data_IF_153575705010
#
_entry.id   IF_153575705010
#
_cell.length_a   1.000
_cell.length_b   1.000
_cell.length_c   1.000
_cell.angle_alpha   90.00
_cell.angle_beta   90.00
_cell.angle_gamma   90.00
#
_symmetry.space_group_name_H-M   'P 1'
#
loop_
_entity.id
_entity.type
_entity.pdbx_description
1 polymer ?
#
# COMPACT_ATOMS: atom_id res chain seq x y z
N UNK A 1 23.12 -16.38 -8.00
CA UNK A 1 22.37 -16.60 -7.45
C UNK A 1 21.16 -16.33 -8.61
N UNK A 2 19.81 -16.48 -8.72
CA UNK A 2 18.93 -16.23 -9.65
C UNK A 2 18.36 -14.56 -9.61
N UNK A 3 18.31 -14.05 -11.13
CA UNK A 3 17.83 -13.00 -10.80
C UNK A 3 16.44 -12.55 -10.42
N UNK A 4 15.85 -11.52 -9.82
CA UNK A 4 14.50 -11.46 -8.81
C UNK A 4 13.31 -11.58 -11.02
N UNK A 5 12.51 -12.31 -10.65
CA UNK A 5 10.86 -12.57 -11.24
C UNK A 5 10.03 -11.05 -11.48
N UNK A 6 9.66 -10.17 -12.08
CA UNK A 6 8.64 -9.32 -12.30
C UNK A 6 7.91 -9.25 -10.80
N UNK A 7 7.22 -10.33 -10.66
CA UNK A 7 6.06 -10.20 -9.50
C UNK A 7 6.95 -10.36 -7.98
N UNK A 8 8.26 -10.97 -8.02
CA UNK A 8 8.91 -10.19 -6.80
C UNK A 8 9.30 -8.88 -6.46
N UNK A 9 9.71 -8.50 -7.77
CA UNK A 9 9.79 -6.67 -7.44
C UNK A 9 8.90 -5.86 -7.29
N UNK A 10 7.63 -6.12 -7.88
CA UNK A 10 6.42 -5.60 -7.53
C UNK A 10 6.10 -5.74 -6.18
N UNK A 11 6.46 -7.02 -5.87
CA UNK A 11 5.65 -7.05 -4.14
C UNK A 11 6.76 -6.24 -3.26
N UNK A 12 8.00 -6.34 -3.87
CA UNK A 12 9.20 -5.67 -3.20
C UNK A 12 8.89 -4.13 -3.09
N UNK A 13 8.21 -3.29 -3.82
CA UNK A 13 7.85 -2.69 -4.15
C UNK A 13 6.53 -2.09 -3.03
N UNK A 14 5.92 -2.84 -3.06
CA UNK A 14 4.61 -2.79 -2.05
C UNK A 14 4.76 -2.77 -0.60
N UNK A 15 6.26 -3.36 -0.47
CA UNK A 15 6.68 -3.82 1.12
C UNK A 15 7.81 -2.37 1.48
N UNK A 16 7.97 -1.67 0.42
CA UNK A 16 9.02 -0.88 0.40
C UNK A 16 10.41 -1.47 0.33
N UNK A 17 10.53 -2.11 -0.40
CA UNK A 17 12.13 -2.40 -0.45
C UNK A 17 12.46 -2.69 -1.84
N UNK A 18 13.56 -1.69 -1.47
CA UNK A 18 14.59 -1.62 -2.41
C UNK A 18 15.20 -2.78 -3.12
N UNK A 19 15.10 -3.09 -4.62
CA UNK A 19 15.92 -3.99 -5.80
C UNK A 19 17.03 -4.35 -5.37
N UNK A 20 17.73 -3.54 -4.64
CA UNK A 20 19.51 -3.54 -4.81
C UNK A 20 19.62 -1.86 -4.54
N UNK A 21 21.18 -1.71 -4.10
CA UNK A 21 22.16 -0.48 -3.40
C UNK A 21 23.15 0.00 -4.19
N UNK A 22 23.18 1.47 -3.76
CA UNK A 22 24.62 1.55 -4.30
C UNK A 22 25.49 1.31 -2.64
N UNK A 23 26.71 1.01 -3.07
CA UNK A 23 27.43 0.49 -1.88
C UNK A 23 28.35 1.94 -1.80
N UNK A 24 29.37 1.65 -0.48
CA UNK A 24 29.86 2.87 0.18
C UNK A 24 30.81 3.70 -1.09
N UNK A 25 31.37 2.47 -2.31
CA UNK A 25 32.40 3.29 -3.00
C UNK A 25 31.58 3.39 -4.64
N UNK A 26 29.68 3.93 -4.34
CA UNK A 26 29.07 4.26 -5.20
C UNK A 26 28.60 3.11 -6.22
N UNK A 27 29.40 1.78 -6.30
CA UNK A 27 29.33 1.01 -7.29
C UNK A 27 27.52 0.46 -7.14
N UNK A 28 26.83 0.15 -7.72
CA UNK A 28 25.38 -0.97 -7.78
C UNK A 28 25.18 -2.19 -7.58
N UNK A 29 24.84 -2.26 -6.78
CA UNK A 29 24.37 -4.11 -6.50
C UNK A 29 22.82 -4.52 -6.51
N UNK A 30 22.72 -5.56 -7.11
CA UNK A 30 21.37 -5.31 -7.68
C UNK A 30 20.83 -7.15 -6.51
N UNK A 31 19.78 -6.95 -5.75
CA UNK A 31 19.15 -8.12 -4.98
C UNK A 31 18.92 -9.04 -5.68
N UNK A 32 19.77 -10.36 -5.23
CA UNK A 32 19.06 -11.48 -5.25
C UNK A 32 17.73 -11.84 -5.40
N UNK A 33 16.96 -12.95 -6.38
CA UNK A 33 15.90 -13.60 -6.18
C UNK A 33 15.19 -14.06 -3.95
N UNK A 34 16.79 -14.60 -4.02
CA UNK A 34 16.80 -15.43 -2.76
C UNK A 34 16.52 -14.17 -1.22
N UNK A 35 17.70 -13.53 -1.77
CA UNK A 35 17.95 -12.22 -0.70
C UNK A 35 16.45 -11.22 -0.17
N UNK A 36 15.87 -11.15 -1.58
CA UNK A 36 14.22 -10.41 -1.77
C UNK A 36 13.22 -11.37 -0.68
N UNK A 37 13.13 -12.72 -1.14
CA UNK A 37 12.19 -13.38 -0.21
C UNK A 37 13.07 -13.38 1.17
N UNK A 38 14.31 -13.50 1.92
CA UNK A 38 14.28 -13.61 3.20
C UNK A 38 13.82 -12.34 3.89
N UNK A 39 14.30 -10.90 2.82
CA UNK A 39 13.55 -9.33 3.82
C UNK A 39 12.23 -9.42 3.43
N UNK A 40 11.34 -9.72 2.99
CA UNK A 40 10.10 -9.99 2.28
C UNK A 40 9.48 -10.93 3.23
N UNK A 41 9.78 -12.09 3.61
CA UNK A 41 9.41 -12.99 4.73
C UNK A 41 9.48 -12.24 6.45
N UNK A 42 10.61 -11.87 6.21
CA UNK A 42 11.49 -11.14 7.71
C UNK A 42 10.13 -10.38 8.09
N UNK A 43 9.68 -9.38 7.25
CA UNK A 43 8.82 -8.34 7.09
C UNK A 43 7.04 -8.60 7.19
N UNK A 44 6.84 -10.16 7.27
CA UNK A 44 5.78 -10.43 7.48
C UNK A 44 5.16 -11.08 6.07
N UNK A 45 5.44 -10.96 4.83
CA UNK A 45 4.73 -11.13 3.59
C UNK A 45 4.93 -13.05 3.44
N UNK A 46 3.20 -12.80 3.18
CA UNK A 46 3.46 -14.75 2.99
C UNK A 46 4.26 -15.32 1.90
N UNK A 47 5.32 -15.20 1.47
CA UNK A 47 6.29 -16.04 0.70
C UNK A 47 7.14 -17.07 1.31
N UNK A 48 7.88 -18.08 0.67
CA UNK A 48 8.69 -18.72 1.66
C UNK A 48 9.79 -19.01 0.46
N UNK A 49 9.44 -18.70 -0.88
CA UNK A 49 10.23 -18.95 -2.23
C UNK A 49 10.02 -18.00 -3.51
N UNK A 50 10.68 -17.75 -4.50
CA UNK A 50 10.19 -16.30 -5.19
C UNK A 50 9.22 -17.00 -6.27
N UNK A 51 8.65 -18.25 -6.22
CA UNK A 51 7.60 -19.11 -6.72
C UNK A 51 6.24 -18.23 -5.98
N UNK A 52 6.53 -18.41 -4.92
CA UNK A 52 5.22 -17.50 -4.13
C UNK A 52 4.56 -15.99 -4.34
N UNK A 53 5.70 -15.06 -4.93
CA UNK A 53 5.15 -14.07 -5.03
C UNK A 53 4.10 -13.45 -5.95
N UNK A 54 3.50 -14.27 -7.02
CA UNK A 54 2.36 -14.18 -7.38
C UNK A 54 0.93 -14.27 -7.28
N UNK A 55 1.07 -15.42 -6.06
CA UNK A 55 0.11 -15.37 -4.98
C UNK A 55 0.19 -14.48 -3.66
N UNK A 56 1.30 -13.82 -3.21
CA UNK A 56 1.36 -12.93 -2.11
C UNK A 56 1.14 -11.53 -3.08
N UNK A 57 1.14 -11.38 -3.97
CA UNK A 57 0.76 -10.28 -4.61
C UNK A 57 -0.77 -9.96 -4.95
N UNK A 58 -1.51 -11.12 -5.16
CA UNK A 58 -2.59 -10.92 -5.80
C UNK A 58 -3.49 -10.79 -4.20
N UNK A 59 -3.13 -11.60 -3.43
CA UNK A 59 -3.67 -11.47 -1.95
C UNK A 59 -3.35 -10.16 -1.05
N UNK A 60 -2.03 -9.73 -1.49
CA UNK A 60 -1.82 -7.74 -0.78
C UNK A 60 -3.04 -7.26 -1.80
N UNK A 61 -3.39 -7.05 -2.71
CA UNK A 61 -4.18 -6.43 -4.09
C UNK A 61 -5.48 -6.51 -3.41
N UNK A 62 -5.59 -8.01 -2.98
CA UNK A 62 -7.35 -8.28 -2.44
C UNK A 62 -7.66 -8.06 -1.14
N UNK A 63 -6.58 -7.41 -0.19
CA UNK A 63 -6.95 -6.74 1.40
C UNK A 63 -6.73 -5.22 1.13
N UNK A 64 -5.83 -4.70 -0.11
CA UNK A 64 -5.69 -3.30 0.18
C UNK A 64 -7.42 -2.92 -1.07
N UNK A 65 -8.06 -3.49 -1.69
CA UNK A 65 -9.10 -3.48 -2.16
C UNK A 65 -10.20 -3.18 -1.06
N UNK A 66 -10.51 -4.21 -0.42
CA UNK A 66 -11.55 -4.42 0.68
C UNK A 66 -11.03 -3.26 1.76
N UNK A 67 -10.63 -2.37 1.81
CA UNK A 67 -10.38 -0.90 2.97
C UNK A 67 -10.11 0.10 2.29
N UNK A 68 -10.99 0.64 2.63
CA UNK A 68 -11.42 2.18 1.50
C UNK A 68 -10.49 3.19 2.37
N UNK A 69 -10.07 3.41 3.32
CA UNK A 69 -9.20 4.17 3.52
C UNK A 69 -7.51 3.65 4.19
N UNK A 70 -7.01 4.25 4.40
CA UNK A 70 -5.76 3.54 5.06
C UNK A 70 -5.72 3.69 6.56
N UNK A 71 -5.30 2.37 7.07
CA UNK A 71 -5.62 2.31 8.97
C UNK A 71 -5.20 3.63 9.75
N UNK A 72 -4.40 4.03 9.05
CA UNK A 72 -3.60 5.28 9.46
C UNK A 72 -3.01 6.47 8.35
N UNK A 73 -3.67 7.83 8.98
CA UNK A 73 -3.76 9.01 8.23
C UNK A 73 -2.76 9.64 8.97
N UNK A 74 -1.65 10.61 8.65
CA UNK A 74 -0.25 11.40 9.47
C UNK A 74 -0.80 12.75 8.55
N UNK A 75 -1.25 13.86 9.01
CA UNK A 75 -1.31 15.04 8.70
C UNK A 75 -0.71 16.21 9.72
N UNK A 76 0.19 17.39 9.07
CA UNK A 76 0.91 17.96 9.88
C UNK A 76 -0.55 19.54 10.47
N UNK A 77 -0.18 19.56 12.20
CA UNK A 77 -1.20 20.97 12.20
C UNK A 77 -0.96 22.31 11.44
N UNK A 78 -1.70 22.84 10.67
CA UNK A 78 -1.64 24.17 9.91
C UNK A 78 -1.14 23.81 8.24
N UNK A 79 -0.49 22.51 8.27
CA UNK A 79 -0.76 22.64 6.55
C UNK A 79 -1.37 21.00 6.43
N UNK A 80 -2.81 21.81 5.41
CA UNK A 80 -4.38 20.87 5.33
C UNK A 80 -3.28 19.62 4.57
N UNK A 81 -4.23 18.82 5.49
CA UNK A 81 -3.90 16.92 4.69
C UNK A 81 -5.13 16.63 4.19
N UNK A 82 -5.56 15.47 3.68
CA UNK A 82 -6.44 14.66 3.44
C UNK A 82 -6.24 13.42 3.28
N UNK A 83 -7.36 12.25 3.68
CA UNK A 83 -7.80 11.09 3.65
C UNK A 83 -7.87 10.24 2.52
N UNK A 84 -7.06 10.26 1.79
CA UNK A 84 -7.80 9.29 0.61
C UNK A 84 -8.67 8.32 0.43
N UNK A 85 -9.92 8.16 -0.14
CA UNK A 85 -10.81 7.23 -0.12
C UNK A 85 -10.90 6.40 -1.03
N UNK A 86 -10.34 5.23 -1.04
CA UNK A 86 -10.49 4.23 -1.91
C UNK A 86 -12.11 3.70 -2.22
N UNK A 87 -12.41 3.95 -3.32
CA UNK A 87 -13.61 3.37 -3.45
C UNK A 87 -14.23 2.06 -4.44
N UNK A 88 -14.50 1.22 -4.25
CA UNK A 88 -14.57 0.11 -5.35
C UNK A 88 -16.00 0.54 -5.95
N UNK A 89 -16.55 -0.68 -6.68
CA UNK A 89 -17.79 0.06 -7.26
C UNK A 89 -19.12 -0.12 -6.22
N UNK A 90 -19.13 -0.61 -5.63
CA UNK A 90 -20.14 -0.55 -4.75
C UNK A 90 -20.53 0.23 -3.89
N UNK A 91 -19.02 0.93 -3.03
CA UNK A 91 -19.02 2.47 -2.56
C UNK A 91 -19.47 3.25 -3.26
N UNK A 92 -18.90 3.79 -4.55
CA UNK A 92 -19.20 4.52 -5.67
C UNK A 92 -20.94 4.62 -5.86
N UNK A 93 -21.78 3.44 -5.94
CA UNK A 93 -22.86 3.29 -5.81
C UNK A 93 -23.56 4.17 -4.76
N UNK A 94 -22.79 3.91 -3.66
CA UNK A 94 -23.98 4.79 -2.63
C UNK A 94 -23.73 6.17 -2.74
N UNK A 95 -23.24 7.05 -3.89
CA UNK A 95 -22.78 8.91 -3.68
C UNK A 95 -22.38 9.25 -3.16
N UNK A 96 -22.53 8.72 -1.80
CA UNK A 96 -21.69 9.84 -0.67
C UNK A 96 -21.20 9.24 0.59
N UNK A 97 -19.92 9.36 1.19
CA UNK A 97 -19.73 8.49 2.57
C UNK A 97 -19.63 9.90 3.74
N UNK A 98 -20.39 9.80 4.80
CA UNK A 98 -19.83 10.49 6.43
C UNK A 98 -18.42 10.32 6.47
N UNK A 99 -17.57 11.07 6.79
CA UNK A 99 -16.29 11.14 7.64
C UNK A 99 -16.66 11.54 9.41
N UNK A 100 -15.85 10.84 10.03
CA UNK A 100 -16.01 11.78 11.27
C UNK A 100 -14.71 11.56 12.04
N UNK A 101 -14.24 12.69 12.47
CA UNK A 101 -12.64 12.90 13.68
C UNK A 101 -13.57 13.09 14.28
N UNK A 102 -12.72 12.47 15.54
CA UNK A 102 -12.75 11.93 17.17
C UNK A 102 -11.47 12.54 17.63
N UNK A 103 -11.88 13.89 17.84
CA UNK A 103 -10.33 14.26 19.11
C UNK A 103 -10.32 13.91 20.53
N UNK A 104 -9.35 13.73 20.90
CA UNK A 104 -8.66 13.49 21.97
C UNK A 104 -9.45 14.60 23.35
N UNK A 105 -9.68 15.83 22.66
CA UNK A 105 -10.72 16.27 23.86
C UNK A 105 -11.98 16.07 23.87
N UNK A 106 -12.38 15.16 23.10
CA UNK A 106 -13.88 14.65 23.49
C UNK A 106 -14.47 15.62 22.53
N UNK A 107 -14.02 16.42 21.72
CA UNK A 107 -14.58 17.08 20.40
C UNK A 107 -14.85 16.20 19.18
N UNK A 108 -15.93 16.54 18.14
CA UNK A 108 -16.08 16.18 16.73
C UNK A 108 -15.99 16.93 15.91
N UNK A 109 -15.33 16.56 14.82
CA UNK A 109 -15.72 17.42 13.54
C UNK A 109 -16.01 16.04 12.03
N UNK A 110 -17.01 16.30 11.39
CA UNK A 110 -17.71 15.45 10.45
C UNK A 110 -17.77 16.09 8.90
N UNK A 111 -18.12 15.57 8.36
CA UNK A 111 -18.15 16.32 6.95
C UNK A 111 -18.82 14.65 5.96
N UNK A 112 -19.72 15.71 4.99
CA UNK A 112 -19.96 14.48 3.83
C UNK A 112 -18.83 14.79 2.61
N UNK A 113 -18.71 13.32 2.46
CA UNK A 113 -17.39 13.19 1.22
C UNK A 113 -18.62 12.39 -0.17
N UNK A 114 -18.41 14.04 -1.33
CA UNK A 114 -18.99 12.90 -2.13
C UNK A 114 -18.04 11.66 -2.80
N UNK A 115 -19.00 10.24 -2.89
CA UNK A 115 -17.86 9.32 -3.80
C UNK A 115 -18.16 9.66 -5.46
N UNK A 116 -17.03 10.22 -5.76
CA UNK A 116 -17.71 10.71 -7.20
C UNK A 116 -17.54 9.07 -7.93
N UNK A 117 -18.35 8.98 -9.20
CA UNK A 117 -18.88 7.92 -9.83
C UNK A 117 -17.40 7.83 -10.94
N UNK A 118 -16.48 7.00 -11.16
CA UNK A 118 -15.68 6.82 -12.12
C UNK A 118 -16.22 6.85 -13.28
N UNK A 119 -16.02 8.80 -13.76
CA UNK A 119 -16.64 8.77 -15.03
C UNK A 119 -15.68 8.22 -15.87
N UNK A 120 -16.43 7.45 -17.09
CA UNK A 120 -16.31 6.80 -18.13
C UNK A 120 -15.11 7.57 -19.47
N UNK A 121 -14.00 7.58 -19.06
CA UNK A 121 -12.76 7.96 -19.72
C UNK A 121 -12.54 6.76 -21.18
#
# INVERSE_FOLDING_TARGET
>A
MSKPAPDLLALAAHWGVEPGYHDIDGRWHDASADALVAVLSALGAPLARPADAAGALRAFDAAQTGQPVDPVGVAWCGRGGGIAVRADAALRDRGAARAEIACEDGSARACELPLAQAGDG
#
